data_IF_990004157388
#
_entry.id   IF_990004157388
#
_cell.length_a   1.000
_cell.length_b   1.000
_cell.length_c   1.000
_cell.angle_alpha   90.00
_cell.angle_beta   90.00
_cell.angle_gamma   90.00
#
_symmetry.space_group_name_H-M   'P 1'
#
loop_
_entity.id
_entity.type
_entity.pdbx_description
1 polymer ?
#
# COMPACT_ATOMS: atom_id res chain seq x y z
N UNK A 1 -4.50 1.34 17.85
CA UNK A 1 -4.56 1.37 16.11
C UNK A 1 -4.54 2.55 16.40
N UNK A 2 -3.63 3.78 15.93
CA UNK A 2 -3.54 5.28 15.93
C UNK A 2 -5.22 5.70 14.93
N UNK A 3 -5.63 5.18 14.36
CA UNK A 3 -6.71 5.25 13.64
C UNK A 3 -7.62 4.23 12.53
N UNK A 4 -8.69 3.74 12.42
CA UNK A 4 -9.51 3.05 11.63
C UNK A 4 -9.72 3.48 10.12
N UNK A 5 -8.68 4.49 9.49
CA UNK A 5 -9.22 5.00 8.50
C UNK A 5 -9.10 3.81 7.01
N UNK A 6 -8.07 2.86 7.67
CA UNK A 6 -7.90 1.52 6.95
C UNK A 6 -8.89 1.15 6.24
N UNK A 7 -9.83 0.22 7.41
CA UNK A 7 -10.61 -0.31 7.50
C UNK A 7 -11.99 0.53 6.87
N UNK A 8 -12.19 1.76 7.62
CA UNK A 8 -13.06 2.48 6.67
C UNK A 8 -13.11 2.95 5.23
N UNK A 9 -12.35 3.13 5.37
CA UNK A 9 -12.04 3.33 3.62
C UNK A 9 -12.15 1.96 2.47
N UNK A 10 -11.41 1.02 3.11
CA UNK A 10 -11.27 -0.64 2.73
C UNK A 10 -13.14 -1.05 2.62
N UNK A 11 -13.94 -0.67 3.55
CA UNK A 11 -15.20 -0.55 3.73
C UNK A 11 -15.92 -0.03 2.69
N UNK A 12 -15.79 1.46 2.65
CA UNK A 12 -16.73 2.31 1.38
C UNK A 12 -16.14 1.69 -0.10
N UNK A 13 -14.78 1.46 -0.12
CA UNK A 13 -14.29 1.10 -1.44
C UNK A 13 -15.05 -0.42 -1.72
N UNK A 14 -14.82 -1.38 -1.30
CA UNK A 14 -15.69 -3.09 -1.49
C UNK A 14 -17.21 -2.53 -1.62
N UNK A 15 -17.99 -1.80 -0.51
CA UNK A 15 -19.38 -1.28 -0.83
C UNK A 15 -19.85 -0.38 -2.26
N UNK A 16 -18.94 0.19 -2.52
CA UNK A 16 -18.57 1.45 -3.70
C UNK A 16 -19.21 0.17 -5.02
N UNK A 17 -18.06 -0.77 -4.90
CA UNK A 17 -17.13 -1.55 -6.05
C UNK A 17 -18.73 -2.79 -6.13
N UNK A 18 -18.98 -3.26 -4.90
CA UNK A 18 -20.01 -4.25 -5.27
C UNK A 18 -21.47 -3.43 -6.16
N UNK A 19 -21.41 -2.76 -5.76
CA UNK A 19 -23.00 -1.85 -6.18
C UNK A 19 -22.64 -1.49 -7.78
N UNK A 20 -21.49 -1.24 -7.92
CA UNK A 20 -21.20 -0.63 -9.10
C UNK A 20 -21.17 -2.08 -10.03
N UNK A 21 -20.36 -3.19 -9.73
CA UNK A 21 -20.35 -4.76 -10.39
C UNK A 21 -21.92 -5.22 -10.97
N UNK A 22 -22.59 -4.75 -9.38
CA UNK A 22 -24.01 -5.05 -9.07
C UNK A 22 -24.37 -6.79 -9.38
N UNK A 23 -25.55 -6.76 -10.63
CA UNK A 23 -25.90 -7.96 -11.27
C UNK A 23 -24.13 -9.33 -11.77
N UNK A 24 -23.64 -8.37 -12.09
CA UNK A 24 -22.27 -9.21 -12.44
C UNK A 24 -21.38 -10.02 -11.65
N UNK A 25 -22.11 -9.26 -10.42
CA UNK A 25 -20.83 -10.05 -9.14
C UNK A 25 -21.05 -11.68 -8.72
N UNK A 26 -20.58 -12.97 -9.28
CA UNK A 26 -21.36 -14.02 -8.79
C UNK A 26 -21.09 -14.50 -6.99
N UNK A 27 -19.30 -14.15 -6.74
CA UNK A 27 -18.36 -14.08 -5.56
C UNK A 27 -17.81 -13.40 -5.60
N UNK A 28 -17.22 -12.83 -4.45
CA UNK A 28 -16.24 -12.15 -4.10
C UNK A 28 -14.74 -12.74 -3.03
N UNK A 29 -13.83 -12.97 -4.18
CA UNK A 29 -12.54 -14.19 -3.98
C UNK A 29 -11.71 -13.00 -2.88
N UNK A 30 -11.39 -11.98 -3.04
CA UNK A 30 -10.85 -11.02 -1.85
C UNK A 30 -11.15 -9.58 -2.10
N UNK A 31 -11.42 -9.26 -1.15
CA UNK A 31 -11.33 -7.23 -1.57
C UNK A 31 -10.62 -6.97 -0.06
N UNK A 32 -9.36 -5.94 -0.32
CA UNK A 32 -8.59 -5.73 0.75
C UNK A 32 -7.73 -4.95 0.01
N UNK A 33 -6.44 -3.92 0.63
CA UNK A 33 -5.65 -3.05 0.10
C UNK A 33 -4.13 -3.92 -0.27
N UNK A 34 -3.75 -4.06 -1.38
CA UNK A 34 -2.48 -5.04 -2.07
C UNK A 34 -1.51 -4.68 -1.28
N UNK A 35 -1.13 -5.44 -0.73
CA UNK A 35 0.22 -5.54 -0.03
C UNK A 35 0.09 -4.48 1.39
N UNK A 36 -0.48 -5.02 2.57
CA UNK A 36 -0.93 -5.05 3.57
C UNK A 36 0.38 -6.06 4.42
N UNK A 37 1.39 -5.59 4.10
CA UNK A 37 2.96 -6.17 5.23
C UNK A 37 2.73 -6.22 6.37
N UNK A 38 2.42 -7.57 6.73
CA UNK A 38 2.50 -7.86 7.55
C UNK A 38 3.32 -8.00 9.23
N UNK A 39 3.78 -6.73 9.75
CA UNK A 39 5.01 -6.77 10.78
C UNK A 39 4.69 -7.17 12.01
N UNK A 40 5.37 -8.28 12.24
CA UNK A 40 5.26 -8.95 13.22
C UNK A 40 5.96 -8.34 14.32
N UNK A 41 6.19 -7.22 14.02
CA UNK A 41 6.42 -6.59 15.34
C UNK A 41 6.56 -5.42 15.28
N UNK A 42 5.58 -4.76 16.55
CA UNK A 42 5.25 -3.00 16.74
C UNK A 42 4.06 -2.56 16.79
N UNK A 43 3.40 -2.67 18.08
CA UNK A 43 2.90 -1.95 18.47
C UNK A 43 1.45 -1.38 17.43
N UNK A 44 0.78 -0.05 17.90
CA UNK A 44 -0.02 1.35 17.09
C UNK A 44 0.89 1.43 15.78
N UNK A 45 1.86 1.23 15.43
CA UNK A 45 2.99 1.59 14.42
C UNK A 45 2.79 0.66 13.12
N UNK A 46 2.48 0.46 12.66
CA UNK A 46 2.81 -0.39 11.06
C UNK A 46 2.80 1.27 10.33
N UNK A 47 4.22 1.53 9.56
CA UNK A 47 4.25 2.25 8.79
C UNK A 47 3.72 2.22 7.32
N UNK A 48 2.67 2.74 6.85
CA UNK A 48 2.02 2.72 5.29
C UNK A 48 3.51 2.37 4.57
N UNK A 49 3.34 1.30 3.92
CA UNK A 49 4.39 1.15 2.72
C UNK A 49 3.37 1.10 1.83
N UNK A 50 2.90 1.74 0.48
CA UNK A 50 3.16 2.39 -0.71
C UNK A 50 4.18 1.84 -1.60
N UNK A 51 4.32 1.05 -1.83
CA UNK A 51 5.55 0.09 -3.58
C UNK A 51 5.05 0.72 -4.43
N UNK A 52 5.64 1.93 -5.02
CA UNK A 52 5.63 2.09 -6.07
C UNK A 52 6.37 1.98 -7.50
N UNK A 53 5.03 1.51 -8.23
CA UNK A 53 6.11 0.37 -9.38
C UNK A 53 6.51 1.21 -10.38
N UNK A 54 7.73 1.23 -10.93
CA UNK A 54 8.36 1.70 -12.10
C UNK A 54 8.94 0.45 -13.20
N UNK A 55 8.12 0.37 -14.04
CA UNK A 55 9.27 -0.88 -14.69
C UNK A 55 9.00 -0.23 -16.50
N UNK A 56 10.53 -0.20 -16.60
CA UNK A 56 10.66 0.07 -18.36
C UNK A 56 11.20 -0.52 -18.64
N UNK A 57 11.48 -0.39 -19.90
CA UNK A 57 12.64 -0.75 -21.14
C UNK A 57 13.53 0.42 -21.38
N UNK A 58 14.88 -0.27 -20.79
CA UNK A 58 15.96 0.95 -20.94
C UNK A 58 16.26 0.81 -22.82
N UNK A 59 16.39 2.03 -23.04
CA UNK A 59 16.96 2.85 -24.64
C UNK A 59 18.17 2.32 -24.83
N UNK A 60 18.39 1.34 -26.60
CA UNK A 60 19.47 1.50 -26.95
C UNK A 60 19.88 2.64 -27.35
N UNK A 61 21.28 2.27 -28.39
CA UNK A 61 22.23 3.26 -28.65
C UNK A 61 21.10 3.92 -29.86
N UNK A 62 21.05 2.66 -30.55
CA UNK A 62 20.22 2.88 -31.80
C UNK A 62 18.60 3.71 -31.72
N UNK A 63 18.29 3.72 -30.35
CA UNK A 63 16.85 4.67 -30.49
C UNK A 63 15.72 3.32 -29.99
N UNK A 64 16.35 1.97 -30.34
CA UNK A 64 14.75 1.05 -29.90
C UNK A 64 14.73 0.72 -28.41
N UNK A 65 13.74 -0.15 -28.21
CA UNK A 65 14.07 -0.33 -26.54
C UNK A 65 14.63 -1.76 -26.60
N UNK A 66 15.47 -2.53 -25.21
CA UNK A 66 15.70 -3.26 -25.25
C UNK A 66 14.76 -4.58 -24.68
N UNK A 67 14.91 -5.60 -25.21
CA UNK A 67 14.25 -6.91 -24.95
C UNK A 67 14.39 -7.42 -22.98
N UNK A 68 14.73 -6.87 -22.73
CA UNK A 68 15.16 -6.83 -20.85
C UNK A 68 13.75 -5.67 -20.83
N UNK A 69 12.80 -6.37 -19.65
CA UNK A 69 12.03 -5.46 -18.51
C UNK A 69 13.10 -4.84 -17.53
N UNK A 70 13.13 -3.63 -17.16
CA UNK A 70 14.24 -3.32 -16.21
C UNK A 70 12.85 -3.17 -14.68
N UNK A 71 13.21 -3.57 -13.78
CA UNK A 71 12.35 -3.25 -12.45
C UNK A 71 13.29 -1.97 -11.78
N UNK A 72 12.46 -1.06 -11.50
CA UNK A 72 13.21 0.14 -10.68
C UNK A 72 11.72 0.99 -9.49
N UNK A 73 11.30 -0.21 -9.29
CA UNK A 73 10.06 0.10 -8.06
C UNK A 73 10.70 0.60 -6.62
N UNK A 74 10.16 1.47 -6.34
CA UNK A 74 10.55 2.50 -5.12
C UNK A 74 9.56 2.23 -3.67
N UNK A 75 10.25 1.74 -2.53
CA UNK A 75 9.12 1.55 -1.51
C UNK A 75 8.79 2.75 -1.15
N UNK A 76 7.76 3.42 -0.91
CA UNK A 76 7.06 4.91 -0.20
C UNK A 76 6.82 4.25 1.34
N UNK A 77 7.47 4.85 2.21
CA UNK A 77 6.80 4.28 3.83
C UNK A 77 6.37 5.99 4.41
N UNK A 78 5.54 5.62 5.18
CA UNK A 78 4.29 6.44 5.58
C UNK A 78 4.61 7.01 7.18
N UNK A 79 4.91 7.55 8.25
CA UNK A 79 5.13 7.78 9.81
C UNK A 79 3.66 7.99 10.05
N UNK A 80 2.67 8.32 9.41
CA UNK A 80 1.46 8.69 9.15
C UNK A 80 0.48 8.48 8.04
N UNK A 81 -0.87 8.21 9.15
CA UNK A 81 -2.17 7.65 8.24
C UNK A 81 -2.15 8.53 6.82
N UNK A 82 -2.47 7.89 5.79
CA UNK A 82 -2.51 8.81 4.41
C UNK A 82 -3.79 9.35 4.19
N UNK A 83 -5.01 8.88 5.02
CA UNK A 83 -6.21 9.06 4.89
C UNK A 83 -6.39 10.25 5.78
N UNK A 84 -5.99 10.29 7.31
CA UNK A 84 -5.94 11.17 8.03
C UNK A 84 -5.30 12.12 8.75
N UNK A 85 -3.79 11.68 8.36
CA UNK A 85 -3.00 12.44 8.93
C UNK A 85 -2.27 12.39 10.80
N UNK A 86 -2.95 11.16 10.99
CA UNK A 86 -2.49 10.63 12.64
C UNK A 86 -1.13 10.13 12.14
N UNK A 87 -0.52 10.68 12.84
CA UNK A 87 0.79 10.47 13.48
C UNK A 87 1.30 8.98 14.03
N UNK A 88 1.69 8.10 13.76
CA UNK A 88 2.36 6.80 14.37
C UNK A 88 3.10 6.87 15.51
N UNK A 89 2.62 6.97 16.76
CA UNK A 89 3.88 6.57 17.91
C UNK A 89 4.42 5.49 17.74
N UNK A 90 5.72 5.57 17.31
CA UNK A 90 6.96 4.45 17.09
C UNK A 90 6.74 4.26 18.17
N UNK A 91 7.46 2.80 18.84
CA UNK A 91 7.87 2.51 20.31
C UNK A 91 9.16 3.69 20.41
N UNK A 92 9.34 4.56 21.84
CA UNK A 92 10.22 5.70 22.03
C UNK A 92 11.50 4.76 22.72
N UNK A 93 12.53 5.21 21.48
CA UNK A 93 13.97 4.48 22.16
C UNK A 93 14.00 4.87 23.67
N UNK A 94 13.76 4.21 24.24
CA UNK A 94 14.39 4.69 26.05
C UNK A 94 16.05 4.64 26.03
N UNK A 95 16.02 5.38 25.44
CA UNK A 95 17.83 5.64 25.72
C UNK A 95 18.31 5.36 27.24
N UNK A 96 18.80 4.31 27.31
CA UNK A 96 19.30 4.14 28.87
C UNK A 96 20.23 5.08 29.26
N UNK A 97 19.84 5.80 30.17
CA UNK A 97 20.79 5.93 31.37
C UNK A 97 22.03 5.91 31.69
#
# INVERSE_FOLDING_TARGET
>A
MACDCFEKVSAACDSAIRLRVGEHLAEVADSSFEHTLWHFNGGDHSPVALNYRFRYYRKRKNGLPESRLTNADTVVSMRYCPFCGAEFEGEQEVSGE
#
